data_IF_835878555271
#
_entry.id   IF_835878555271
#
_cell.length_a   1.000
_cell.length_b   1.000
_cell.length_c   1.000
_cell.angle_alpha   90.00
_cell.angle_beta   90.00
_cell.angle_gamma   90.00
#
_symmetry.space_group_name_H-M   'P 1'
#
loop_
_entity.id
_entity.type
_entity.pdbx_description
1 polymer ?
#
# COMPACT_ATOMS: atom_id res chain seq x y z
N UNK A 1 64.75 -28.71 12.69
CA UNK A 1 64.14 -28.20 11.64
C UNK A 1 62.05 -28.32 11.49
N UNK A 2 61.91 -27.43 11.97
CA UNK A 2 60.49 -27.10 12.69
C UNK A 2 59.51 -26.81 11.63
N UNK A 3 58.79 -27.08 10.69
CA UNK A 3 57.37 -27.10 10.38
C UNK A 3 56.48 -26.12 10.03
N UNK A 4 57.08 -24.72 9.11
CA UNK A 4 56.15 -23.36 8.91
C UNK A 4 54.92 -23.93 8.43
N UNK A 5 54.62 -24.97 8.36
CA UNK A 5 52.89 -25.11 7.67
C UNK A 5 51.92 -25.01 9.02
N UNK A 6 52.39 -25.20 10.20
CA UNK A 6 51.68 -25.34 11.29
C UNK A 6 50.94 -23.94 11.70
N UNK A 7 52.38 -23.26 11.51
CA UNK A 7 52.17 -21.83 11.67
C UNK A 7 51.22 -21.33 11.20
N UNK A 8 51.02 -21.24 9.59
CA UNK A 8 50.07 -20.97 8.96
C UNK A 8 48.66 -21.46 8.84
N UNK A 9 48.55 -22.06 9.51
CA UNK A 9 47.28 -22.92 9.42
C UNK A 9 46.61 -22.23 10.96
N UNK A 10 47.51 -22.45 12.14
CA UNK A 10 47.01 -21.38 13.57
C UNK A 10 46.85 -20.10 13.54
N UNK A 11 47.91 -19.33 12.09
CA UNK A 11 47.40 -17.84 11.87
C UNK A 11 45.74 -17.89 11.71
N UNK A 12 45.64 -19.22 10.32
CA UNK A 12 44.74 -19.12 9.66
C UNK A 12 43.28 -19.06 10.28
N UNK A 13 43.04 -20.34 11.16
CA UNK A 13 41.85 -20.02 12.47
C UNK A 13 41.97 -19.35 12.94
N UNK A 14 42.81 -18.81 13.29
CA UNK A 14 43.24 -17.25 14.57
C UNK A 14 42.11 -16.08 13.67
N UNK A 15 42.25 -15.58 12.58
CA UNK A 15 41.83 -15.17 11.50
C UNK A 15 40.44 -14.87 11.65
N UNK A 16 39.98 -16.25 11.28
CA UNK A 16 38.14 -16.63 10.86
C UNK A 16 37.64 -16.81 12.17
N UNK A 17 37.92 -17.46 13.14
CA UNK A 17 37.30 -17.53 14.86
C UNK A 17 36.65 -16.91 15.21
N UNK A 18 36.49 -15.73 14.88
CA UNK A 18 35.79 -14.57 15.26
C UNK A 18 34.22 -14.09 14.84
N UNK A 19 33.51 -14.63 13.90
CA UNK A 19 32.56 -14.40 13.96
C UNK A 19 31.42 -14.50 15.11
N UNK A 20 31.42 -13.80 15.96
CA UNK A 20 30.89 -13.49 17.28
C UNK A 20 29.45 -13.59 16.81
N UNK A 21 28.23 -14.59 17.11
CA UNK A 21 27.11 -14.07 16.90
C UNK A 21 26.76 -12.73 16.95
N UNK A 22 26.22 -11.93 15.92
CA UNK A 22 25.92 -10.69 16.70
C UNK A 22 24.68 -11.35 17.50
N UNK A 23 25.16 -11.08 19.05
CA UNK A 23 23.94 -10.94 20.14
C UNK A 23 22.58 -10.35 19.48
N UNK A 24 21.45 -10.55 19.44
CA UNK A 24 20.30 -10.12 19.20
C UNK A 24 19.99 -8.60 19.71
N UNK A 25 20.16 -7.67 19.14
CA UNK A 25 19.91 -6.50 19.67
C UNK A 25 18.84 -6.59 20.30
N UNK A 26 18.45 -6.47 21.60
CA UNK A 26 17.47 -6.38 23.05
C UNK A 26 16.26 -5.90 21.86
N UNK A 27 14.68 -6.26 21.69
CA UNK A 27 14.06 -6.02 20.91
C UNK A 27 13.67 -3.94 21.23
N UNK A 28 14.32 -2.93 21.01
CA UNK A 28 13.71 -1.95 21.39
C UNK A 28 12.26 -1.66 20.84
N UNK A 29 11.81 -0.38 21.44
CA UNK A 29 10.22 -0.02 21.32
C UNK A 29 10.71 0.37 19.91
N UNK A 30 10.17 1.30 19.25
CA UNK A 30 10.58 1.82 18.01
C UNK A 30 10.25 3.25 18.35
N UNK A 31 10.82 4.77 17.97
CA UNK A 31 10.61 5.84 18.24
C UNK A 31 9.38 6.30 17.55
N UNK A 32 8.61 7.27 18.01
CA UNK A 32 7.58 8.00 17.10
C UNK A 32 7.86 8.10 16.04
N UNK A 33 9.20 8.32 15.54
CA UNK A 33 9.51 9.03 14.11
C UNK A 33 9.58 7.37 13.80
N UNK A 34 10.22 6.64 13.95
CA UNK A 34 10.19 5.55 13.58
C UNK A 34 8.76 4.70 13.37
N UNK A 35 8.10 4.71 13.94
CA UNK A 35 6.49 4.86 13.60
C UNK A 35 5.65 5.39 12.67
N UNK A 36 6.05 6.22 12.69
CA UNK A 36 5.71 7.25 11.29
C UNK A 36 6.17 6.78 9.96
N UNK A 37 7.92 6.46 10.31
CA UNK A 37 8.68 5.76 9.11
C UNK A 37 7.73 4.90 8.43
N UNK A 38 7.74 3.69 9.24
CA UNK A 38 6.92 2.26 9.25
C UNK A 38 5.70 2.58 8.45
N UNK A 39 4.40 3.66 8.88
CA UNK A 39 3.48 3.58 8.81
C UNK A 39 3.46 3.88 7.09
N UNK A 40 4.51 5.12 6.85
CA UNK A 40 4.07 5.46 5.80
C UNK A 40 4.74 4.40 4.37
N UNK A 41 5.83 3.75 4.86
CA UNK A 41 6.42 2.25 4.26
C UNK A 41 5.05 1.60 3.50
N UNK A 42 4.25 1.20 5.33
CA UNK A 42 3.11 0.16 4.89
C UNK A 42 2.10 0.48 4.38
N UNK A 43 1.24 1.78 4.35
CA UNK A 43 0.45 2.90 3.73
C UNK A 43 1.10 3.93 2.95
N UNK A 44 1.44 3.85 1.79
CA UNK A 44 1.93 4.81 1.25
C UNK A 44 0.79 6.00 0.41
N UNK A 45 -0.48 5.57 0.35
CA UNK A 45 -1.72 6.53 0.12
C UNK A 45 -2.17 6.86 1.58
N UNK A 46 -1.78 7.02 2.59
CA UNK A 46 -2.20 7.61 3.74
C UNK A 46 -2.76 6.41 4.02
N UNK A 47 -3.68 6.57 6.17
CA UNK A 47 -3.82 5.51 7.10
C UNK A 47 -2.90 5.03 8.07
N UNK A 48 -3.38 4.50 8.82
CA UNK A 48 -2.51 3.00 9.50
C UNK A 48 -2.72 1.61 8.84
N UNK A 49 -1.88 0.82 9.08
CA UNK A 49 -1.86 -0.68 8.71
C UNK A 49 -3.11 -1.48 9.78
N UNK A 50 -4.13 -2.33 9.37
CA UNK A 50 -4.88 -2.75 10.42
C UNK A 50 -4.41 -3.77 11.10
N UNK A 51 -4.10 -4.38 12.27
CA UNK A 51 -4.23 -5.64 13.12
C UNK A 51 -4.46 -6.72 12.74
N UNK A 52 -4.07 -7.80 12.07
CA UNK A 52 -4.43 -9.29 11.89
C UNK A 52 -4.33 -9.42 10.19
N UNK A 53 -4.87 -8.04 9.63
CA UNK A 53 -4.64 -7.99 7.99
C UNK A 53 -3.59 -7.38 6.96
N UNK A 54 -2.87 -8.18 6.73
CA UNK A 54 -1.65 -7.74 5.98
C UNK A 54 -1.74 -7.02 4.97
N UNK A 55 -1.13 -6.41 4.87
CA UNK A 55 -1.30 -5.35 3.58
C UNK A 55 -2.29 -4.40 3.50
N UNK A 56 -3.22 -4.56 4.47
CA UNK A 56 -4.46 -3.73 4.00
C UNK A 56 -4.32 -2.41 4.99
N UNK A 57 -4.47 -1.01 4.73
CA UNK A 57 -4.52 0.17 5.36
C UNK A 57 -5.87 0.85 6.04
N UNK A 58 -5.97 1.62 7.00
CA UNK A 58 -7.13 1.82 7.49
C UNK A 58 -7.10 3.42 6.35
N UNK A 59 -8.19 2.90 5.35
CA UNK A 59 -8.73 4.80 4.76
C UNK A 59 -8.15 5.69 5.74
N UNK A 60 -7.24 6.12 6.19
CA UNK A 60 -7.45 7.70 7.13
C UNK A 60 -8.56 8.23 6.33
N UNK A 61 -10.15 8.33 7.07
CA UNK A 61 -11.17 8.54 6.02
C UNK A 61 -11.31 10.00 6.08
N UNK A 62 -10.89 10.69 4.93
CA UNK A 62 -11.76 11.30 4.41
C UNK A 62 -13.24 11.15 4.28
N UNK A 63 -14.09 11.03 5.10
CA UNK A 63 -15.66 10.74 5.34
C UNK A 63 -16.02 11.50 4.71
N UNK A 64 -15.34 12.07 3.48
CA UNK A 64 -16.57 12.87 2.88
C UNK A 64 -16.87 12.14 1.52
N UNK A 65 -18.40 12.22 1.91
CA UNK A 65 -18.87 11.46 0.97
C UNK A 65 -18.48 11.84 -0.60
N UNK A 66 -18.47 10.69 -1.54
CA UNK A 66 -17.95 11.27 -2.85
C UNK A 66 -19.24 11.79 -3.65
N UNK A 67 -19.92 11.89 -2.96
CA UNK A 67 -21.45 13.18 -3.80
C UNK A 67 -21.61 14.62 -2.93
N UNK A 68 -20.68 14.57 -2.01
CA UNK A 68 -20.38 16.01 -1.28
C UNK A 68 -20.11 17.04 -2.37
N UNK A 69 -21.73 17.98 -2.73
CA UNK A 69 -22.11 18.98 -3.58
C UNK A 69 -22.27 18.48 -5.14
N UNK A 70 -22.92 17.22 -5.15
CA UNK A 70 -23.68 16.77 -6.19
C UNK A 70 -25.05 17.13 -6.21
N UNK A 71 -25.60 16.91 -7.09
CA UNK A 71 -27.01 17.50 -6.95
C UNK A 71 -27.64 15.81 -7.00
N UNK A 72 -28.47 15.54 -5.85
CA UNK A 72 -29.42 14.96 -5.46
C UNK A 72 -29.84 13.86 -7.08
N UNK A 73 -29.57 12.57 -6.66
CA UNK A 73 -30.28 11.71 -8.28
C UNK A 73 -31.70 11.95 -8.67
N UNK A 74 -32.20 12.55 -9.59
CA UNK A 74 -33.04 12.59 -9.74
C UNK A 74 -34.06 12.14 -10.72
N UNK A 75 -34.28 10.81 -9.92
CA UNK A 75 -35.20 9.87 -10.42
C UNK A 75 -36.12 9.73 -12.00
N UNK A 76 -36.81 11.33 -12.34
CA UNK A 76 -37.10 11.59 -12.80
C UNK A 76 -36.79 12.30 -13.69
N UNK A 77 -35.62 13.04 -13.45
CA UNK A 77 -34.42 13.27 -14.86
C UNK A 77 -34.72 13.02 -16.29
N UNK A 78 -35.68 12.74 -17.09
CA UNK A 78 -35.68 12.31 -18.11
C UNK A 78 -35.17 13.91 -18.85
N UNK A 79 -33.93 13.59 -18.87
CA UNK A 79 -33.09 15.24 -19.72
C UNK A 79 -32.92 14.66 -21.01
N UNK A 80 -33.09 15.18 -21.91
CA UNK A 80 -33.09 14.69 -23.02
C UNK A 80 -31.74 15.30 -23.31
N UNK A 81 -31.20 14.31 -24.25
CA UNK A 81 -29.88 14.11 -24.54
C UNK A 81 -29.00 15.14 -24.64
N UNK A 82 -27.80 15.91 -24.56
CA UNK A 82 -27.23 17.26 -24.45
C UNK A 82 -27.10 17.09 -25.68
N UNK A 83 -27.12 18.39 -26.74
CA UNK A 83 -26.71 18.98 -27.93
C UNK A 83 -25.53 17.70 -28.62
N UNK A 84 -25.80 17.40 -29.29
CA UNK A 84 -24.38 16.68 -30.24
C UNK A 84 -24.18 14.96 -29.36
N UNK A 85 -25.81 14.65 -29.01
CA UNK A 85 -25.62 13.22 -28.53
C UNK A 85 -26.95 12.88 -29.18
N UNK A 86 -26.92 11.40 -28.93
CA UNK A 86 -28.40 10.89 -29.37
C UNK A 86 -28.68 10.09 -28.19
N UNK A 87 -29.90 9.63 -28.00
CA UNK A 87 -30.18 8.53 -27.10
C UNK A 87 -29.99 7.06 -27.82
N UNK A 88 -29.93 6.02 -26.78
CA UNK A 88 -29.49 4.84 -27.42
C UNK A 88 -29.93 4.19 -26.14
N UNK A 89 -30.98 2.65 -26.10
CA UNK A 89 -30.93 2.02 -24.90
C UNK A 89 -30.08 1.21 -24.71
N UNK A 90 -29.81 0.91 -23.52
CA UNK A 90 -28.28 0.61 -22.96
C UNK A 90 -28.56 -0.76 -23.21
N UNK A 91 -27.69 -2.02 -23.49
CA UNK A 91 -27.45 -3.29 -23.58
C UNK A 91 -27.52 -3.80 -22.49
N UNK A 92 -28.77 -4.29 -22.32
CA UNK A 92 -29.19 -5.53 -21.53
C UNK A 92 -30.33 -4.95 -20.56
N UNK A 93 -30.40 -3.65 -20.99
CA UNK A 93 -31.66 -3.02 -20.06
C UNK A 93 -32.52 -2.44 -21.09
N UNK A 94 -34.25 -2.41 -20.51
CA UNK A 94 -35.17 -1.89 -21.28
C UNK A 94 -35.57 -0.11 -20.79
N UNK A 95 -34.84 0.34 -19.99
CA UNK A 95 -35.57 1.17 -19.06
C UNK A 95 -34.03 1.77 -18.87
N UNK A 96 -33.27 1.73 -19.70
CA UNK A 96 -31.97 2.83 -18.85
C UNK A 96 -31.48 3.29 -20.55
N UNK A 97 -31.54 4.42 -20.73
CA UNK A 97 -31.01 5.31 -22.06
C UNK A 97 -30.15 5.74 -21.65
N UNK A 98 -29.01 5.84 -22.72
CA UNK A 98 -27.56 6.74 -22.65
C UNK A 98 -27.69 7.58 -23.81
N UNK A 99 -26.73 8.41 -23.78
CA UNK A 99 -26.49 9.31 -24.33
C UNK A 99 -25.03 9.00 -25.43
N UNK A 100 -24.99 8.81 -26.43
CA UNK A 100 -24.05 8.36 -27.21
C UNK A 100 -23.78 9.49 -28.23
N UNK A 101 -22.35 10.08 -28.43
CA UNK A 101 -22.35 10.77 -29.45
C UNK A 101 -22.98 10.44 -31.06
N UNK A 102 -23.37 11.91 -31.45
CA UNK A 102 -23.77 11.48 -32.93
C UNK A 102 -22.48 11.21 -33.91
#
# INVERSE_FOLDING_TARGET
>A
MARPALSALLLGLALCGAVAPALAEPPRRPSAAQLEAIRRWLCPNGGSPVKGAPGRCDRGIDRTPWDRGLAPAARNATTACPEGTRPVLARGHRDIVRCLPV
#
